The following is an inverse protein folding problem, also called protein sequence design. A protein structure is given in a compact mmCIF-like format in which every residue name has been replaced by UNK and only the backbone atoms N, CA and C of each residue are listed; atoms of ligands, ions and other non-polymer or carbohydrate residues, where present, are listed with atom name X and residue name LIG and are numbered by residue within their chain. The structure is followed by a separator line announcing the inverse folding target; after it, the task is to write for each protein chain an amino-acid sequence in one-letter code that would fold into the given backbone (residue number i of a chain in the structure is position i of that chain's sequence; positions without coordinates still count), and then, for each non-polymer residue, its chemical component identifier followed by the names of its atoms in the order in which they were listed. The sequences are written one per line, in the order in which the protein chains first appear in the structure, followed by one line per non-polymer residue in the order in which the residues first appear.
data_IF_392017149567
#
_entry.id   IF_392017149567
#
_cell.length_a   1.000
_cell.length_b   1.000
_cell.length_c   1.000
_cell.angle_alpha   90.00
_cell.angle_beta   90.00
_cell.angle_gamma   90.00
#
_symmetry.space_group_name_H-M   'P 1'
#
loop_
_entity.id
_entity.type
_entity.pdbx_description
1 polymer ?
#
# COMPACT_ATOMS: atom_id res chain seq x y z
N UNK A 1 22.65 -38.14 9.82
CA UNK A 1 21.41 -38.13 11.41
C UNK A 1 22.31 -37.28 12.39
N UNK A 2 22.30 -36.01 12.81
CA UNK A 2 22.40 -35.65 13.59
C UNK A 2 21.91 -35.34 14.96
N UNK A 3 21.90 -35.47 16.01
CA UNK A 3 20.92 -35.47 16.79
C UNK A 3 20.59 -33.90 16.93
N UNK A 4 19.09 -33.95 16.91
CA UNK A 4 18.42 -32.56 17.44
C UNK A 4 18.12 -32.84 19.02
N UNK A 5 18.60 -31.65 19.69
CA UNK A 5 18.71 -31.16 20.89
C UNK A 5 17.71 -30.23 21.60
N UNK A 6 16.67 -31.13 21.76
CA UNK A 6 15.28 -30.65 21.99
C UNK A 6 15.50 -30.80 23.61
N UNK A 7 15.79 -28.96 23.98
CA UNK A 7 16.00 -29.07 25.47
C UNK A 7 15.90 -27.63 25.70
N UNK A 8 14.61 -27.04 25.49
CA UNK A 8 13.98 -25.72 25.92
C UNK A 8 13.46 -26.34 27.27
N UNK A 9 13.72 -26.30 28.03
CA UNK A 9 13.44 -26.68 29.44
C UNK A 9 12.61 -25.15 29.93
N UNK A 10 10.86 -24.99 29.97
CA UNK A 10 10.39 -23.84 30.14
C UNK A 10 11.03 -24.01 32.23
N UNK A 11 11.30 -22.46 32.58
CA UNK A 11 11.84 -22.65 34.23
C UNK A 11 10.49 -22.67 34.94
N UNK A 12 10.48 -24.02 35.18
CA UNK A 12 9.63 -24.88 36.96
C UNK A 12 9.88 -23.77 37.64
N UNK A 13 9.28 -22.78 37.93
CA UNK A 13 8.66 -22.14 39.63
C UNK A 13 8.29 -20.65 39.70
N UNK A 14 7.18 -20.93 40.24
CA UNK A 14 6.35 -19.39 40.62
C UNK A 14 5.79 -18.44 40.13
N UNK A 15 5.41 -18.35 38.68
CA UNK A 15 4.92 -17.46 38.21
C UNK A 15 3.35 -17.46 37.95
N UNK A 16 2.67 -18.58 37.87
CA UNK A 16 1.42 -19.49 37.49
C UNK A 16 0.85 -18.96 38.95
N UNK A 17 0.95 -18.34 40.21
CA UNK A 17 0.23 -18.05 41.32
C UNK A 17 -0.63 -16.64 41.22
N UNK A 18 -0.25 -15.69 39.98
CA UNK A 18 -0.52 -14.19 40.04
C UNK A 18 -1.00 -14.24 38.59
N UNK A 19 -1.91 -15.14 38.10
CA UNK A 19 -2.85 -15.14 37.14
C UNK A 19 -4.02 -13.96 37.39
N UNK A 20 -3.63 -12.62 36.76
CA UNK A 20 -4.80 -11.68 36.89
C UNK A 20 -5.98 -12.12 36.27
N UNK A 21 -7.13 -11.95 36.48
CA UNK A 21 -8.39 -12.49 35.46
C UNK A 21 -8.61 -12.37 34.08
N UNK A 22 -7.67 -11.37 33.84
CA UNK A 22 -7.62 -10.65 32.56
C UNK A 22 -6.63 -11.42 31.33
N UNK A 23 -5.99 -12.29 32.05
CA UNK A 23 -4.66 -13.02 31.65
C UNK A 23 -5.74 -14.22 31.01
N UNK A 24 -6.45 -15.40 31.74
CA UNK A 24 -7.00 -16.24 31.33
C UNK A 24 -8.09 -16.32 30.67
N UNK A 25 -8.60 -15.33 30.23
CA UNK A 25 -9.54 -14.93 28.99
C UNK A 25 -8.43 -15.16 27.46
N UNK A 26 -7.77 -14.59 27.67
CA UNK A 26 -7.14 -14.55 26.73
C UNK A 26 -6.05 -15.98 25.88
N UNK A 27 -5.85 -16.35 27.10
CA UNK A 27 -5.01 -17.62 27.01
C UNK A 27 -6.36 -18.99 26.53
N UNK A 28 -7.15 -19.09 27.39
CA UNK A 28 -8.63 -19.66 26.77
C UNK A 28 -8.76 -19.64 25.69
N UNK A 29 -8.86 -18.12 25.01
CA UNK A 29 -9.21 -18.03 23.98
C UNK A 29 -8.51 -18.79 22.65
N UNK A 30 -6.92 -18.30 23.19
CA UNK A 30 -6.03 -18.74 21.94
C UNK A 30 -5.88 -20.36 21.74
N UNK A 31 -6.24 -21.23 23.39
CA UNK A 31 -5.75 -22.78 23.29
C UNK A 31 -6.85 -23.28 22.41
N UNK A 32 -7.95 -22.23 22.32
CA UNK A 32 -9.41 -22.65 21.60
C UNK A 32 -9.10 -22.36 20.28
N UNK A 33 -8.68 -21.39 19.80
CA UNK A 33 -8.24 -21.09 17.96
C UNK A 33 -7.49 -21.98 17.74
N UNK A 34 -6.40 -22.37 18.44
CA UNK A 34 -4.77 -23.06 18.25
C UNK A 34 -5.76 -24.63 17.81
N UNK A 35 -6.63 -25.75 18.65
CA UNK A 35 -7.10 -26.52 18.57
C UNK A 35 -7.81 -26.56 16.99
N UNK A 36 -8.48 -25.30 16.64
CA UNK A 36 -8.99 -25.52 15.34
C UNK A 36 -7.94 -25.04 13.76
N UNK A 37 -6.38 -25.51 14.42
CA UNK A 37 -5.82 -25.56 13.11
C UNK A 37 -5.92 -26.45 11.98
N UNK A 38 -5.79 -25.11 10.78
CA UNK A 38 -5.76 -26.28 9.06
C UNK A 38 -4.51 -27.01 9.03
N UNK A 39 -4.44 -28.31 8.21
CA UNK A 39 -2.80 -28.79 8.18
C UNK A 39 -2.21 -27.74 7.15
N UNK A 40 -1.22 -27.56 7.56
CA UNK A 40 0.26 -26.53 7.41
C UNK A 40 -0.16 -25.35 8.61
N UNK A 41 -0.97 -24.87 8.65
CA UNK A 41 -0.83 -23.58 9.71
C UNK A 41 0.04 -23.94 11.19
N UNK A 42 0.65 -22.84 11.07
CA UNK A 42 1.38 -23.32 12.65
C UNK A 42 1.01 -21.79 13.39
N UNK A 43 -0.29 -22.55 14.37
CA UNK A 43 -1.32 -21.85 15.17
C UNK A 43 -0.36 -22.15 16.63
N UNK A 44 0.21 -23.10 16.58
CA UNK A 44 1.04 -23.59 18.17
C UNK A 44 1.92 -22.62 18.42
N UNK A 45 2.61 -22.54 17.22
CA UNK A 45 3.87 -21.42 17.39
C UNK A 45 3.15 -19.95 17.65
N UNK A 46 2.09 -19.67 16.82
CA UNK A 46 1.64 -18.00 16.89
C UNK A 46 0.83 -18.33 18.80
N UNK A 47 0.14 -19.07 18.85
CA UNK A 47 -0.13 -18.61 20.29
C UNK A 47 1.25 -18.68 21.48
N UNK A 48 1.93 -19.56 21.23
CA UNK A 48 3.40 -19.20 21.97
C UNK A 48 3.83 -18.20 22.14
N UNK A 49 3.59 -17.22 20.67
CA UNK A 49 4.37 -16.09 20.57
C UNK A 49 3.08 -14.80 21.08
N UNK A 50 1.56 -15.41 21.08
CA UNK A 50 0.72 -14.50 21.81
C UNK A 50 0.89 -14.51 23.18
N UNK A 51 0.86 -15.23 24.22
CA UNK A 51 1.49 -15.93 25.20
C UNK A 51 2.78 -14.94 25.92
N UNK A 52 3.86 -14.97 24.94
CA UNK A 52 5.19 -14.58 25.13
C UNK A 52 4.95 -13.04 25.10
N UNK A 53 4.18 -12.43 24.62
CA UNK A 53 3.82 -11.24 24.12
C UNK A 53 3.16 -10.33 25.05
N UNK A 54 2.13 -11.67 25.68
CA UNK A 54 1.64 -10.72 26.73
C UNK A 54 2.32 -10.79 28.27
N UNK A 55 2.82 -12.25 27.88
CA UNK A 55 3.55 -12.03 30.10
C UNK A 55 4.83 -11.16 29.84
N UNK A 56 6.02 -10.88 28.46
CA UNK A 56 6.80 -9.55 28.69
C UNK A 56 6.02 -8.39 28.38
N UNK A 57 4.72 -7.67 28.02
CA UNK A 57 4.65 -6.81 27.78
C UNK A 57 5.24 -6.25 26.73
N UNK A 58 5.26 -7.13 25.93
CA UNK A 58 6.04 -6.46 24.75
C UNK A 58 4.96 -5.77 23.95
N UNK A 59 5.98 -4.46 23.40
CA UNK A 59 5.31 -3.68 22.22
C UNK A 59 5.30 -4.26 20.85
N UNK A 60 5.52 -5.25 20.68
CA UNK A 60 6.18 -5.72 19.01
C UNK A 60 5.05 -7.53 19.47
N UNK A 61 4.50 -7.49 17.82
CA UNK A 61 3.73 -8.70 17.87
C UNK A 61 3.90 -9.48 16.76
N UNK A 62 4.78 -10.39 16.32
CA UNK A 62 5.02 -10.74 14.98
C UNK A 62 4.38 -12.34 14.81
N UNK A 63 3.60 -12.38 14.22
CA UNK A 63 2.93 -13.87 13.94
C UNK A 63 3.05 -13.93 12.32
N UNK A 64 4.36 -13.28 11.16
CA UNK A 64 4.88 -13.51 10.37
C UNK A 64 4.74 -15.04 9.83
N UNK A 65 4.55 -15.58 8.55
CA UNK A 65 5.06 -16.58 8.04
C UNK A 65 4.96 -17.86 8.58
N UNK A 66 3.46 -17.71 8.93
CA UNK A 66 2.94 -19.05 10.08
C UNK A 66 1.81 -19.65 9.27
N UNK A 67 1.86 -19.66 7.99
CA UNK A 67 0.14 -19.43 7.04
C UNK A 67 -1.08 -19.92 7.85
N UNK A 68 -1.52 -18.78 8.73
CA UNK A 68 -2.50 -18.78 9.06
C UNK A 68 -3.46 -18.07 8.47
N UNK A 69 -5.27 -19.00 8.31
CA UNK A 69 -5.68 -18.60 7.84
C UNK A 69 -6.45 -17.29 8.25
N UNK A 70 -6.89 -17.78 9.62
CA UNK A 70 -6.75 -16.11 10.38
C UNK A 70 -6.39 -16.17 11.98
N UNK A 71 -6.66 -14.95 12.28
CA UNK A 71 -6.07 -14.64 13.64
C UNK A 71 -6.77 -14.54 14.78
N UNK A 72 -6.69 -15.30 16.17
CA UNK A 72 -7.85 -14.93 17.19
C UNK A 72 -8.53 -13.76 17.69
N UNK A 73 -9.47 -13.28 17.68
CA UNK A 73 -10.35 -12.17 17.71
C UNK A 73 -9.46 -11.07 18.44
N UNK A 74 -8.80 -11.66 19.89
CA UNK A 74 -8.76 -11.03 20.93
C UNK A 74 -6.48 -10.61 20.95
N UNK A 75 -6.60 -9.81 20.39
CA UNK A 75 -5.26 -9.76 20.30
C UNK A 75 -4.65 -9.24 21.56
N UNK A 76 -3.62 -8.88 21.90
CA UNK A 76 -2.74 -8.04 23.44
C UNK A 76 -2.74 -6.60 23.14
N UNK A 77 -4.07 -6.04 24.35
CA UNK A 77 -4.31 -4.45 23.82
C UNK A 77 -2.98 -3.61 23.91
N UNK A 78 -2.01 -4.04 24.45
CA UNK A 78 -1.03 -3.14 24.80
C UNK A 78 0.47 -2.88 23.09
N UNK A 79 -0.15 -3.69 22.07
CA UNK A 79 0.75 -3.98 21.33
C UNK A 79 0.86 -2.91 20.39
N UNK A 80 1.80 -2.07 19.80
CA UNK A 80 2.53 -0.63 19.12
C UNK A 80 2.60 -1.30 17.88
N UNK A 81 3.20 -2.30 17.23
CA UNK A 81 3.64 -3.07 16.38
C UNK A 81 2.84 -4.31 16.19
N UNK A 82 2.31 -4.70 15.21
CA UNK A 82 1.67 -5.95 14.20
C UNK A 82 2.00 -6.52 13.32
N UNK A 83 2.75 -7.54 13.40
CA UNK A 83 3.17 -8.33 11.79
C UNK A 83 2.05 -9.22 11.96
N UNK A 84 1.70 -9.57 10.86
CA UNK A 84 1.04 -10.62 10.56
C UNK A 84 1.02 -10.90 8.92
N UNK A 85 2.37 -10.24 8.21
CA UNK A 85 2.67 -10.76 6.41
C UNK A 85 2.53 -12.34 6.30
N UNK A 86 2.76 -12.56 4.74
CA UNK A 86 3.16 -13.47 4.13
C UNK A 86 2.28 -15.01 4.96
N UNK A 87 0.82 -14.36 5.28
CA UNK A 87 -0.25 -15.76 5.90
C UNK A 87 -1.22 -15.98 4.76
N UNK A 88 -1.88 -16.30 5.08
CA UNK A 88 -3.41 -16.77 4.36
C UNK A 88 -4.63 -15.94 4.86
N UNK A 89 -4.61 -14.88 5.48
CA UNK A 89 -5.45 -14.27 6.23
C UNK A 89 -6.47 -13.55 5.02
N UNK A 90 -7.70 -13.89 5.56
CA UNK A 90 -9.04 -13.16 4.28
C UNK A 90 -9.55 -12.15 5.41
N UNK A 91 -8.96 -12.12 6.33
CA UNK A 91 -9.69 -10.57 7.00
C UNK A 91 -8.80 -10.22 8.77
N UNK A 92 -9.46 -8.95 9.08
CA UNK A 92 -8.20 -8.95 10.03
C UNK A 92 -9.14 -8.43 11.82
N UNK A 93 -8.98 -9.11 12.58
CA UNK A 93 -9.88 -9.08 14.14
C UNK A 93 -9.61 -7.13 14.14
N UNK A 94 -10.57 -6.95 15.10
CA UNK A 94 -10.41 -5.48 15.68
C UNK A 94 -8.86 -5.33 15.85
N UNK A 95 -8.33 -4.06 15.12
CA UNK A 95 -7.17 -3.91 16.49
C UNK A 95 -6.87 -3.09 17.28
N UNK A 96 -5.65 -3.61 18.22
CA UNK A 96 -5.59 -2.53 19.23
C UNK A 96 -5.82 -0.69 19.14
N UNK A 97 -6.10 0.00 19.62
CA UNK A 97 -6.30 0.98 19.64
C UNK A 97 -5.06 2.10 19.50
N UNK A 98 -4.06 1.21 20.11
CA UNK A 98 -2.40 1.83 20.72
C UNK A 98 -1.62 1.26 19.81
N UNK A 99 -2.07 0.83 18.66
CA UNK A 99 -1.35 0.56 17.34
C UNK A 99 -0.50 1.69 16.30
N UNK A 100 0.39 1.37 15.72
CA UNK A 100 1.17 2.21 15.50
C UNK A 100 1.51 1.68 13.95
N UNK A 101 2.33 0.55 13.91
CA UNK A 101 2.48 -0.53 12.36
C UNK A 101 1.59 -1.14 12.43
N UNK A 102 1.00 -1.33 11.41
CA UNK A 102 0.72 -2.58 11.15
C UNK A 102 0.84 -3.16 9.68
N UNK A 103 1.63 -4.39 9.60
CA UNK A 103 2.18 -5.03 8.22
C UNK A 103 1.31 -6.19 8.45
N UNK A 104 0.67 -6.04 6.89
CA UNK A 104 -0.27 -7.56 7.16
C UNK A 104 -0.01 -7.51 5.48
N UNK A 105 1.10 -7.91 4.75
CA UNK A 105 1.42 -7.61 3.41
C UNK A 105 1.16 -9.60 2.96
N UNK A 106 1.18 -9.43 1.41
CA UNK A 106 0.96 -10.84 1.25
C UNK A 106 -0.23 -11.74 2.07
N UNK A 107 -1.35 -11.27 2.09
CA UNK A 107 -2.45 -11.87 2.37
C UNK A 107 -3.63 -11.65 1.39
N UNK A 108 -4.51 -12.42 2.29
CA UNK A 108 -5.70 -12.52 0.95
C UNK A 108 -7.16 -11.44 2.08
N UNK A 109 -6.49 -10.33 2.23
CA UNK A 109 -7.84 -9.83 2.44
C UNK A 109 -8.69 -8.88 1.98
N UNK A 110 -10.06 -8.94 1.73
CA UNK A 110 -10.95 -8.58 0.79
C UNK A 110 -10.86 -7.04 1.44
N UNK A 111 -11.22 -7.08 2.87
CA UNK A 111 -11.18 -5.28 3.34
C UNK A 111 -10.23 -5.43 4.60
N UNK A 112 -10.36 -3.90 5.39
CA UNK A 112 -9.68 -3.78 6.19
C UNK A 112 -10.46 -3.43 7.17
N UNK A 113 -10.48 -3.90 8.63
CA UNK A 113 -11.01 -3.18 9.83
C UNK A 113 -10.89 -1.58 9.85
N UNK A 114 -11.68 -1.17 11.22
CA UNK A 114 -11.41 0.45 11.18
C UNK A 114 -9.81 0.58 11.58
N UNK A 115 -8.99 1.76 11.25
CA UNK A 115 -7.61 2.06 11.10
C UNK A 115 -7.82 2.71 12.60
N UNK A 116 -6.36 2.11 13.72
CA UNK A 116 -6.37 3.18 15.13
C UNK A 116 -6.24 4.30 14.85
N UNK A 117 -6.60 4.92 15.43
CA UNK A 117 -6.45 6.55 15.41
C UNK A 117 -4.80 7.33 15.19
N UNK A 118 -4.06 6.40 16.47
CA UNK A 118 -2.01 6.38 16.11
C UNK A 118 -2.03 5.18 15.35
N UNK A 119 -2.31 5.07 14.10
CA UNK A 119 -1.54 4.13 12.93
C UNK A 119 -0.79 5.09 12.41
N UNK A 120 0.69 5.18 12.60
CA UNK A 120 1.68 5.72 11.60
C UNK A 120 2.20 4.95 10.30
N UNK A 121 2.19 3.71 10.24
CA UNK A 121 2.71 2.83 9.46
C UNK A 121 1.59 1.91 8.76
N UNK A 122 1.23 1.80 7.61
CA UNK A 122 0.18 0.44 6.93
C UNK A 122 0.71 0.15 6.11
N UNK A 123 1.24 -1.45 5.87
CA UNK A 123 1.81 -2.19 4.96
C UNK A 123 0.93 -2.99 4.66
N UNK A 124 0.22 -2.78 3.66
CA UNK A 124 -0.93 -4.13 2.66
C UNK A 124 -0.63 -4.50 1.62
N UNK A 125 0.00 -4.41 1.10
CA UNK A 125 0.42 -4.41 -0.49
C UNK A 125 0.86 -5.90 -0.32
N UNK A 126 -0.21 -6.24 -1.78
CA UNK A 126 -0.26 -8.08 -2.11
C UNK A 126 -1.13 -8.55 -1.50
N UNK A 127 -2.73 -7.96 -1.70
CA UNK A 127 -3.54 -8.32 -0.72
C UNK A 127 -4.86 -8.22 -1.88
N UNK A 128 -5.96 -8.49 -1.72
CA UNK A 128 -7.44 -8.52 -2.72
C UNK A 128 -8.22 -7.36 -2.43
N UNK A 129 -7.49 -6.05 -1.78
CA UNK A 129 -8.59 -4.90 -1.18
C UNK A 129 -9.13 -3.78 -2.54
N UNK A 130 -10.54 -4.20 -2.33
CA UNK A 130 -11.02 -3.18 -3.22
C UNK A 130 -11.36 -2.23 -3.03
N UNK A 131 -11.22 -1.57 -1.71
CA UNK A 131 -11.72 -0.59 -1.06
C UNK A 131 -10.51 -0.16 1.01
N UNK A 132 -10.59 0.96 0.94
CA UNK A 132 -9.89 1.76 2.30
C UNK A 132 -11.08 1.93 2.50
N UNK A 133 -10.98 2.06 4.14
CA UNK A 133 -11.23 2.98 5.19
C UNK A 133 -10.72 3.77 5.56
N UNK A 134 -11.58 4.76 6.14
CA UNK A 134 -10.83 6.08 6.55
C UNK A 134 -9.78 6.48 7.03
N UNK A 135 -8.82 6.78 6.58
CA UNK A 135 -7.12 6.91 6.93
C UNK A 135 -6.87 7.92 8.17
N UNK A 136 -6.09 7.19 9.03
CA UNK A 136 -5.69 8.27 10.72
C UNK A 136 -4.84 9.49 9.88
N UNK A 137 -5.20 11.03 10.70
CA UNK A 137 -4.46 11.55 10.58
C UNK A 137 -3.05 11.32 10.87
N UNK A 138 -2.71 10.53 11.41
CA UNK A 138 -1.39 10.41 12.30
C UNK A 138 -0.25 9.29 11.22
N UNK A 139 -1.37 8.78 10.04
CA UNK A 139 -0.22 8.33 9.09
C UNK A 139 0.49 8.88 8.30
N UNK A 140 1.88 8.25 8.20
CA UNK A 140 3.16 8.77 7.79
C UNK A 140 3.45 8.41 6.75
N UNK A 141 3.23 6.37 6.25
CA UNK A 141 3.52 5.72 5.38
C UNK A 141 2.72 4.85 5.27
N UNK A 142 1.93 4.84 4.09
CA UNK A 142 1.29 3.90 3.57
C UNK A 142 2.17 2.87 2.06
N UNK A 143 1.81 1.38 2.46
CA UNK A 143 1.91 0.67 0.69
C UNK A 143 0.47 -0.21 0.64
N UNK A 144 -0.05 -0.18 -0.26
CA UNK A 144 -1.17 -0.53 -0.62
C UNK A 144 -1.22 -1.02 -2.18
N UNK A 145 0.26 -1.13 -2.44
CA UNK A 145 0.41 -1.73 -4.43
C UNK A 145 -0.28 -3.07 -4.32
N UNK A 146 -0.33 -3.78 -5.30
CA UNK A 146 -0.79 -4.91 -5.74
C UNK A 146 -1.92 -5.35 -4.92
N UNK A 147 -3.26 -4.42 -4.82
CA UNK A 147 -4.08 -4.77 -4.67
C UNK A 147 -5.24 -4.51 -5.62
N UNK A 148 -6.71 -4.12 -5.09
CA UNK A 148 -7.81 -4.12 -6.74
C UNK A 148 -8.32 -2.88 -6.11
N UNK A 149 -7.80 -1.97 -5.93
CA UNK A 149 -8.22 -0.58 -5.40
C UNK A 149 -8.91 -0.01 -6.50
N UNK A 150 -10.19 0.98 -6.25
CA UNK A 150 -10.62 1.77 -7.29
C UNK A 150 -10.22 3.06 -7.38
N UNK A 151 -10.50 3.98 -6.10
CA UNK A 151 -10.52 5.10 -5.72
C UNK A 151 -9.48 4.89 -4.19
N UNK A 152 -9.46 6.37 -3.97
CA UNK A 152 -8.90 6.57 -2.40
C UNK A 152 -9.37 7.10 -1.88
N UNK A 153 -9.52 7.31 -0.18
CA UNK A 153 -10.44 8.06 0.63
C UNK A 153 -9.38 9.08 1.06
N UNK A 154 -9.92 10.47 1.61
CA UNK A 154 -8.96 11.34 1.57
C UNK A 154 -7.89 11.13 2.13
N UNK A 155 -6.81 11.70 2.11
CA UNK A 155 -5.40 11.53 2.09
C UNK A 155 -4.92 12.35 3.72
N UNK A 156 -4.22 11.73 4.44
CA UNK A 156 -3.60 12.66 5.45
C UNK A 156 -2.82 13.72 5.37
N UNK A 157 -2.69 14.72 6.00
CA UNK A 157 -1.75 15.99 5.37
C UNK A 157 -0.28 15.35 5.89
N UNK A 158 0.06 14.39 6.76
CA UNK A 158 1.08 14.14 7.45
C UNK A 158 1.78 13.13 6.57
N UNK A 159 1.10 12.49 5.86
CA UNK A 159 1.27 11.36 4.63
C UNK A 159 2.59 11.28 4.09
N UNK A 160 3.73 11.12 3.89
CA UNK A 160 4.85 11.80 3.39
C UNK A 160 4.81 10.53 1.93
N UNK A 161 4.73 8.91 2.84
CA UNK A 161 5.26 8.25 1.58
C UNK A 161 4.21 7.14 1.39
N UNK A 162 3.21 7.19 -0.10
CA UNK A 162 2.61 5.97 -0.70
C UNK A 162 2.92 5.64 -1.81
N UNK A 163 2.59 4.15 -1.34
CA UNK A 163 3.33 3.69 -2.62
C UNK A 163 1.66 3.02 -3.13
N UNK A 164 0.57 3.16 -3.97
CA UNK A 164 -0.78 2.22 -4.55
C UNK A 164 0.06 1.61 -6.25
N UNK A 165 1.12 1.01 -6.24
CA UNK A 165 1.13 0.33 -7.59
C UNK A 165 0.92 -0.84 -7.69
N UNK A 166 -0.23 -0.60 -9.07
CA UNK A 166 -0.60 -2.09 -9.56
C UNK A 166 -1.87 -2.40 -8.99
N UNK A 167 -2.69 -1.03 -8.99
CA UNK A 167 -4.58 -1.01 -8.57
C UNK A 167 -5.03 -0.69 -9.81
N UNK A 168 -6.51 -0.50 -9.68
CA UNK A 168 -7.47 0.22 -10.45
C UNK A 168 -7.82 1.44 -10.63
N UNK A 169 -6.94 2.21 -9.86
CA UNK A 169 -6.67 3.65 -9.41
C UNK A 169 -7.58 4.38 -11.00
N UNK A 170 -8.52 4.94 -10.94
CA UNK A 170 -9.02 5.88 -12.31
C UNK A 170 -8.38 7.41 -11.96
N UNK A 171 -8.21 8.46 -10.92
CA UNK A 171 -8.11 9.08 -10.85
C UNK A 171 -6.89 9.26 -9.62
N UNK A 172 -5.78 10.21 -9.85
CA UNK A 172 -5.30 10.58 -8.46
C UNK A 172 -5.82 11.39 -7.65
N UNK A 173 -5.42 11.41 -6.34
CA UNK A 173 -6.02 12.09 -5.28
C UNK A 173 -5.49 13.79 -5.22
N UNK A 174 -6.59 14.22 -4.76
CA UNK A 174 -6.36 15.57 -4.41
C UNK A 174 -5.25 15.85 -2.70
N UNK A 175 -4.23 16.52 -3.66
CA UNK A 175 -2.95 16.58 -3.16
C UNK A 175 -2.69 17.64 -1.94
N UNK A 176 -3.06 17.77 -0.84
CA UNK A 176 -3.18 19.14 0.37
C UNK A 176 -1.33 19.24 0.71
N UNK A 177 -1.16 20.71 0.18
CA UNK A 177 0.14 20.65 1.00
C UNK A 177 0.04 21.23 2.14
N UNK A 178 1.11 21.26 2.88
CA UNK A 178 1.41 21.41 3.89
C UNK A 178 2.47 22.63 4.09
N UNK A 179 2.36 23.33 5.27
CA UNK A 179 3.12 24.85 5.17
C UNK A 179 4.93 24.31 5.16
N UNK A 180 5.21 23.08 5.54
CA UNK A 180 6.26 22.99 5.56
C UNK A 180 7.07 21.89 4.69
N UNK A 181 7.96 22.60 3.79
CA UNK A 181 8.91 21.65 3.31
C UNK A 181 9.52 20.33 3.21
N UNK A 182 8.65 19.30 2.93
CA UNK A 182 8.56 17.89 3.41
C UNK A 182 8.86 16.67 2.00
N UNK A 183 10.04 16.23 2.09
CA UNK A 183 9.96 15.42 0.64
C UNK A 183 8.56 14.20 1.08
N UNK A 184 7.84 14.32 -0.58
CA UNK A 184 6.97 13.21 -0.55
C UNK A 184 7.11 12.26 -1.49
N UNK A 185 6.88 11.43 -1.89
CA UNK A 185 7.19 10.01 -2.45
C UNK A 185 5.61 9.58 -2.86
N UNK A 186 5.03 9.60 -3.99
CA UNK A 186 4.01 9.44 -4.52
C UNK A 186 3.92 7.93 -5.47
N UNK A 187 3.46 6.90 -5.15
CA UNK A 187 3.73 5.83 -6.62
C UNK A 187 2.44 5.40 -7.21
N UNK A 188 1.96 5.96 -8.17
CA UNK A 188 0.48 5.31 -8.91
C UNK A 188 0.94 4.81 -10.54
N UNK A 189 2.21 4.11 -10.11
CA UNK A 189 2.55 3.06 -11.22
C UNK A 189 1.43 1.98 -11.69
N UNK A 190 1.27 1.95 -12.89
CA UNK A 190 0.50 0.72 -13.07
C UNK A 190 -1.20 0.67 -12.92
N UNK A 191 -1.51 1.73 -12.80
CA UNK A 191 -3.23 1.98 -12.61
C UNK A 191 -4.22 2.38 -14.06
N UNK A 192 -5.08 2.51 -14.07
CA UNK A 192 -5.76 3.47 -14.77
C UNK A 192 -6.08 4.28 -14.88
N UNK A 193 -5.45 5.66 -14.49
CA UNK A 193 -4.95 6.65 -14.49
C UNK A 193 -5.27 7.71 -15.65
N UNK A 194 -6.35 8.21 -15.90
CA UNK A 194 -6.43 8.74 -17.96
C UNK A 194 -6.48 10.32 -17.94
N UNK A 195 -6.48 10.77 -16.77
CA UNK A 195 -6.26 12.29 -15.97
C UNK A 195 -5.43 12.78 -15.56
N UNK A 196 -4.52 13.43 -15.37
CA UNK A 196 -3.98 14.01 -14.58
C UNK A 196 -4.46 15.88 -14.26
N UNK A 197 -4.80 15.74 -12.43
CA UNK A 197 -5.35 17.25 -12.18
C UNK A 197 -4.33 17.80 -12.43
N UNK A 198 -4.36 19.53 -12.67
CA UNK A 198 -3.86 20.69 -12.37
C UNK A 198 -3.28 20.89 -11.27
N UNK A 199 -4.28 20.37 -9.90
CA UNK A 199 -3.38 20.41 -8.64
C UNK A 199 -1.91 19.66 -8.35
N UNK A 200 -1.83 18.87 -9.31
CA UNK A 200 -0.69 18.43 -9.23
C UNK A 200 0.78 18.90 -9.48
N UNK A 201 -0.06 20.28 -10.35
CA UNK A 201 1.48 20.85 -10.59
C UNK A 201 1.96 22.08 -9.27
N UNK A 202 0.86 22.48 -8.75
CA UNK A 202 0.98 23.47 -7.37
C UNK A 202 2.39 22.91 -6.38
N UNK A 203 2.42 21.20 -6.50
CA UNK A 203 3.18 20.94 -6.12
C UNK A 203 4.34 21.52 -6.08
N UNK A 204 5.72 21.36 -4.61
CA UNK A 204 6.84 21.32 -4.84
C UNK A 204 7.72 20.90 -5.29
N UNK A 205 8.79 20.98 -5.48
CA UNK A 205 9.73 20.39 -6.27
C UNK A 205 10.04 18.85 -5.44
N UNK A 206 9.96 19.11 -4.08
CA UNK A 206 10.40 18.46 -3.01
C UNK A 206 9.32 16.86 -3.45
N UNK A 207 8.59 17.29 -3.90
CA UNK A 207 7.66 15.62 -4.14
C UNK A 207 7.73 15.15 -5.29
N UNK A 208 7.62 13.86 -5.02
CA UNK A 208 8.00 12.93 -6.52
C UNK A 208 6.08 12.00 -6.30
N UNK A 209 6.47 11.88 -7.92
CA UNK A 209 5.12 11.17 -8.46
C UNK A 209 5.66 10.48 -9.39
N UNK A 210 5.31 9.53 -9.14
CA UNK A 210 6.22 8.04 -10.46
C UNK A 210 4.30 7.45 -10.59
N UNK A 211 3.65 7.89 -11.87
CA UNK A 211 2.73 7.75 -13.18
C UNK A 211 2.66 6.60 -14.40
N UNK A 212 3.80 6.13 -14.25
CA UNK A 212 4.04 5.41 -15.53
C UNK A 212 3.20 3.93 -15.62
N UNK A 213 2.80 4.07 -17.06
CA UNK A 213 2.09 2.65 -17.40
C UNK A 213 0.46 3.00 -16.83
N UNK A 214 0.20 4.15 -16.97
CA UNK A 214 -1.07 4.37 -16.99
C UNK A 214 -1.67 4.58 -18.35
N UNK A 215 -2.92 4.61 -18.33
CA UNK A 215 -3.59 5.29 -20.14
C UNK A 215 -4.02 6.56 -19.84
N UNK A 216 -2.48 6.92 -20.06
CA UNK A 216 -2.65 9.00 -20.04
C UNK A 216 -2.59 8.81 -21.77
N UNK A 217 -3.20 10.15 -21.98
CA UNK A 217 -3.55 10.36 -23.50
C UNK A 217 -2.06 10.90 -23.88
N UNK A 218 -1.82 10.81 -25.24
CA UNK A 218 -0.51 11.43 -26.32
C UNK A 218 -0.50 12.60 -25.49
N UNK A 219 -1.42 13.44 -25.84
CA UNK A 219 -1.53 14.82 -25.76
C UNK A 219 -0.54 15.25 -24.25
N UNK A 220 -1.53 14.64 -23.32
CA UNK A 220 -1.42 14.62 -21.73
C UNK A 220 0.52 14.12 -21.73
N UNK A 221 0.70 13.63 -22.34
CA UNK A 221 2.40 13.06 -22.08
C UNK A 221 3.05 13.69 -22.88
N UNK A 222 3.04 14.40 -23.82
CA UNK A 222 3.67 15.59 -24.48
C UNK A 222 3.54 16.94 -24.02
N UNK A 223 2.57 17.17 -23.39
CA UNK A 223 2.04 18.26 -22.31
C UNK A 223 2.96 17.90 -21.00
N UNK A 224 3.18 16.90 -20.41
CA UNK A 224 4.11 16.88 -19.11
C UNK A 224 5.21 17.14 -19.96
N UNK A 225 5.68 16.34 -20.90
CA UNK A 225 6.98 16.19 -21.63
C UNK A 225 7.88 17.88 -21.37
N UNK A 226 6.88 18.90 -22.30
CA UNK A 226 6.73 20.25 -22.56
C UNK A 226 7.44 20.88 -20.98
N UNK A 227 6.35 20.59 -20.68
CA UNK A 227 6.39 21.21 -18.81
C UNK A 227 7.62 20.92 -18.24
N UNK A 228 7.82 19.77 -17.90
CA UNK A 228 8.84 19.43 -16.67
C UNK A 228 10.45 19.56 -17.83
N UNK A 229 10.16 19.47 -19.12
CA UNK A 229 11.63 19.86 -19.60
C UNK A 229 12.41 21.52 -19.67
N UNK A 230 10.89 22.39 -19.20
CA UNK A 230 11.30 24.22 -19.24
C UNK A 230 12.44 24.28 -18.38
N UNK A 231 13.20 25.39 -18.77
CA UNK A 231 14.17 25.73 -17.82
C UNK A 231 13.31 26.31 -16.56
N UNK A 232 12.57 26.65 -16.67
CA UNK A 232 11.40 27.92 -15.95
C UNK A 232 10.33 27.00 -14.76
N UNK A 233 11.01 25.76 -14.99
CA UNK A 233 9.58 24.41 -14.40
C UNK A 233 10.65 24.60 -12.58
N UNK A 234 9.47 24.70 -12.06
CA UNK A 234 9.82 25.01 -10.69
C UNK A 234 8.31 23.57 -9.91
N UNK A 235 7.77 22.78 -10.41
CA UNK A 235 6.82 21.73 -9.85
C UNK A 235 7.43 20.70 -9.44
N UNK A 236 6.47 19.39 -8.71
CA UNK A 236 7.11 18.43 -8.61
C UNK A 236 7.93 18.08 -9.77
N UNK A 237 8.57 16.72 -8.87
CA UNK A 237 9.35 15.62 -10.34
C UNK A 237 8.30 14.84 -10.30
N UNK A 238 7.75 14.45 -11.84
CA UNK A 238 6.96 13.80 -12.18
C UNK A 238 7.61 12.61 -12.91
N UNK A 239 7.57 11.24 -12.89
CA UNK A 239 7.70 10.17 -13.39
C UNK A 239 7.01 9.59 -14.67
N UNK A 240 6.99 9.48 -15.89
CA UNK A 240 5.74 8.92 -16.71
C UNK A 240 6.58 8.15 -17.77
N UNK A 241 6.07 7.26 -18.23
CA UNK A 241 6.74 6.63 -19.52
C UNK A 241 5.86 7.06 -20.90
N UNK A 242 7.16 7.18 -21.59
CA UNK A 242 6.15 7.33 -23.29
C UNK A 242 6.12 6.30 -24.00
N UNK A 243 5.79 5.48 -24.45
CA UNK A 243 5.71 4.06 -25.78
C UNK A 243 6.48 4.82 -26.27
N UNK A 244 7.27 4.06 -27.59
CA UNK A 244 8.61 5.05 -28.15
C UNK A 244 7.09 4.86 -29.55
N UNK A 245 6.40 5.22 -29.99
CA UNK A 245 5.20 5.40 -30.55
C UNK A 245 4.61 7.00 -29.93
N UNK A 246 4.77 7.08 -29.07
CA UNK A 246 4.20 8.40 -28.65
C UNK A 246 5.60 9.43 -28.59
N UNK A 247 6.89 9.03 -28.71
CA UNK A 247 7.87 9.58 -28.81
C UNK A 247 8.18 10.66 -30.37
N UNK A 248 7.46 9.89 -31.12
CA UNK A 248 7.69 10.66 -32.37
C UNK A 248 6.45 11.34 -32.97
N UNK A 249 5.59 11.45 -32.23
CA UNK A 249 3.97 12.71 -32.49
C UNK A 249 4.40 14.09 -32.64
N UNK A 250 6.00 14.06 -32.71
CA UNK A 250 6.43 15.66 -33.15
C UNK A 250 6.24 16.20 -34.27
N UNK A 251 5.67 15.44 -35.28
CA UNK A 251 5.91 15.33 -36.95
C UNK A 251 4.61 15.33 -37.46
N UNK A 252 3.14 15.68 -37.67
CA UNK A 252 3.26 16.46 -39.02
C UNK A 252 1.44 16.97 -38.67
N UNK A 253 0.98 17.99 -38.74
CA UNK A 253 -0.35 19.03 -38.78
C UNK A 253 -1.37 17.56 -39.96
N UNK A 254 -2.16 16.95 -39.76
CA UNK A 254 -3.12 16.59 -40.86
C UNK A 254 -3.31 17.20 -42.42
N UNK A 255 -2.72 18.06 -42.33
CA UNK A 255 -3.18 18.39 -43.66
C UNK A 255 -1.80 18.32 -43.99
N UNK A 256 -0.54 17.93 -43.49
CA UNK A 256 0.56 17.18 -44.88
C UNK A 256 0.52 15.65 -44.73
N UNK A 257 -0.26 15.10 -43.78
CA UNK A 257 -0.84 13.95 -44.17
C UNK A 257 -1.53 13.39 -45.10
N UNK A 258 -2.51 14.10 -45.17
CA UNK A 258 -3.88 13.75 -46.03
C UNK A 258 -3.56 14.75 -47.87
N UNK A 259 -2.12 15.22 -47.56
CA UNK A 259 -1.87 15.71 -48.99
C UNK A 259 -1.07 14.30 -49.46
N UNK A 260 -0.08 13.32 -48.85
CA UNK A 260 0.65 12.25 -49.48
C UNK A 260 -0.63 11.56 -50.06
N UNK A 261 -2.37 11.34 -49.43
CA UNK A 261 -3.21 10.68 -50.29
C UNK A 261 -3.51 10.74 -51.28
N UNK A 262 -3.56 11.82 -51.79
CA UNK A 262 -3.83 12.11 -53.13
C UNK A 262 -3.05 13.22 -53.84
N UNK A 263 -2.08 12.73 -54.76
CA UNK A 263 -1.16 13.41 -55.51
C UNK A 263 -1.75 14.24 -56.71
N UNK A 264 -2.22 15.08 -56.20
CA UNK A 264 -2.26 16.53 -57.34
C UNK A 264 -1.62 16.16 -58.93
N UNK A 265 -2.69 15.61 -59.74
CA UNK A 265 -1.76 16.26 -61.32
C UNK A 265 -1.73 17.55 -61.54
N UNK A 266 -1.20 18.41 -61.20
CA UNK A 266 -0.92 19.34 -61.75
C UNK A 266 -1.02 19.61 -63.39
N UNK A 267 -1.41 20.59 -64.01
CA UNK A 267 -1.41 21.41 -64.98
C UNK A 267 -2.70 20.99 -65.61
N UNK A 268 -3.06 21.86 -66.23
CA UNK A 268 -3.64 23.33 -66.83
C UNK A 268 -3.34 23.34 -68.46
N UNK A 269 -4.55 24.13 -68.43
CA UNK A 269 -4.98 25.03 -69.80
C UNK A 269 -4.62 24.68 -71.51
N UNK A 270 -4.66 24.69 -72.27
CA UNK A 270 -5.09 25.27 -73.42
C UNK A 270 -6.12 25.51 -73.84
N UNK A 271 -6.66 26.86 -74.06
CA UNK A 271 -7.80 27.39 -74.96
C UNK A 271 -8.99 26.98 -75.53
#
# INVERSE_FOLDING_TARGET
MLPINNNFSLPQNSFYNTISGTYADYFSAWDKWEKQALPGEERDEAVSRLKECLINNSDELRLDRLNLSSLPDNLPAQITLLNVSYNQLTNLPELPVTLKKLYSASNKLSELPVLPPALESLQVQHNELENLPALPDSLLTMNISYNEIVSLPSLPQALKNLRATRNFLTELPAFSEGNNPVVREYFFDRNQISHIPESILNLRNECSIHISDNPLSSHALQALQRLTSSPDYHGPRIYFSMSDGQQNTLHRPLADAVTAWFPENKQSDVS
#
